data_IF_273244708076
#
_entry.id   IF_273244708076
#
_cell.length_a   1.000
_cell.length_b   1.000
_cell.length_c   1.000
_cell.angle_alpha   90.00
_cell.angle_beta   90.00
_cell.angle_gamma   90.00
#
_symmetry.space_group_name_H-M   'P 1'
#
loop_
_entity.id
_entity.type
_entity.pdbx_description
1 polymer ?
#
# COMPACT_ATOMS: atom_id res chain seq x y z
N UNK A 1 -50.96 -37.78 19.68
CA UNK A 1 -50.06 -38.79 19.33
C UNK A 1 -49.46 -38.98 19.31
N UNK A 2 -48.81 -40.06 19.91
CA UNK A 2 -47.59 -40.64 19.81
C UNK A 2 -46.34 -40.02 20.62
N UNK A 3 -45.24 -40.04 21.26
CA UNK A 3 -45.30 -41.02 22.72
C UNK A 3 -43.45 -41.02 23.37
N UNK A 4 -43.68 -40.63 24.68
CA UNK A 4 -42.68 -40.49 25.30
C UNK A 4 -41.11 -41.36 25.43
N UNK A 5 -40.06 -40.64 25.29
CA UNK A 5 -38.93 -41.12 26.47
C UNK A 5 -38.38 -40.16 26.71
N UNK A 6 -37.95 -39.47 27.72
CA UNK A 6 -37.34 -40.25 29.29
C UNK A 6 -36.09 -40.13 28.78
N UNK A 7 -35.38 -39.34 29.47
CA UNK A 7 -33.93 -39.94 30.19
C UNK A 7 -33.53 -38.22 30.72
N UNK A 8 -33.86 -37.71 32.03
CA UNK A 8 -32.84 -37.18 32.73
C UNK A 8 -31.19 -37.83 32.59
N UNK A 9 -30.64 -36.91 31.24
CA UNK A 9 -29.04 -36.87 31.96
C UNK A 9 -28.68 -35.44 31.36
N UNK A 10 -28.35 -34.82 32.82
CA UNK A 10 -27.67 -33.64 32.62
C UNK A 10 -25.93 -33.46 31.60
N UNK A 11 -26.09 -33.23 30.63
CA UNK A 11 -25.45 -33.10 29.59
C UNK A 11 -24.46 -32.26 30.40
N UNK A 12 -23.37 -32.91 31.29
CA UNK A 12 -22.15 -33.02 31.86
C UNK A 12 -21.07 -32.31 30.57
N UNK A 13 -21.15 -31.15 30.38
CA UNK A 13 -20.14 -30.83 29.79
C UNK A 13 -18.85 -31.02 29.73
N UNK A 14 -18.51 -32.47 29.43
CA UNK A 14 -17.44 -32.79 29.83
C UNK A 14 -16.05 -31.44 29.50
N UNK A 15 -15.10 -31.35 30.33
CA UNK A 15 -14.42 -29.67 30.11
C UNK A 15 -13.12 -30.19 28.53
N UNK A 16 -13.17 -31.55 28.01
CA UNK A 16 -12.57 -32.34 27.22
C UNK A 16 -13.58 -31.86 25.81
N UNK A 17 -14.73 -31.63 25.68
CA UNK A 17 -15.40 -31.26 24.39
C UNK A 17 -15.37 -29.49 24.17
N UNK A 18 -15.06 -29.28 25.66
CA UNK A 18 -15.14 -27.74 24.88
C UNK A 18 -13.90 -27.03 24.74
N UNK A 19 -12.38 -27.90 24.94
CA UNK A 19 -11.05 -27.87 24.60
C UNK A 19 -11.47 -27.67 22.79
N UNK A 20 -12.48 -28.80 22.40
CA UNK A 20 -12.06 -29.39 20.70
C UNK A 20 -12.53 -28.43 20.10
N UNK A 21 -13.73 -27.31 20.34
CA UNK A 21 -14.85 -26.01 19.89
C UNK A 21 -13.50 -24.91 20.07
N UNK A 22 -12.95 -25.13 20.88
CA UNK A 22 -11.65 -23.48 20.48
C UNK A 22 -10.74 -23.62 19.84
N UNK A 23 -10.55 -24.92 19.01
CA UNK A 23 -9.26 -25.12 18.03
C UNK A 23 -9.56 -24.99 17.40
N UNK A 24 -10.39 -24.66 16.20
CA UNK A 24 -10.49 -24.38 15.33
C UNK A 24 -10.82 -22.93 14.62
N UNK A 25 -11.01 -21.96 15.54
CA UNK A 25 -11.24 -20.63 14.92
C UNK A 25 -9.68 -19.74 14.82
N UNK A 26 -8.79 -20.56 13.83
CA UNK A 26 -7.57 -20.18 13.72
C UNK A 26 -8.16 -18.54 12.65
N UNK A 27 -8.43 -17.58 12.95
CA UNK A 27 -7.91 -16.29 12.10
C UNK A 27 -7.21 -16.84 10.80
N UNK A 28 -7.52 -17.17 9.79
CA UNK A 28 -6.59 -16.90 8.76
C UNK A 28 -6.20 -15.11 8.66
N UNK A 29 -5.08 -14.35 8.70
CA UNK A 29 -4.82 -13.43 9.18
C UNK A 29 -3.90 -13.47 7.91
N UNK A 30 -4.33 -12.84 6.88
CA UNK A 30 -4.12 -12.29 5.66
C UNK A 30 -2.69 -11.84 5.46
N UNK A 31 -1.44 -12.11 5.91
CA UNK A 31 -0.48 -11.44 5.60
C UNK A 31 0.44 -11.36 4.42
N UNK A 32 -0.50 -10.74 3.68
CA UNK A 32 -0.18 -9.86 2.50
C UNK A 32 0.88 -9.39 2.75
N UNK A 33 2.00 -10.22 2.24
CA UNK A 33 3.20 -9.11 2.01
C UNK A 33 3.07 -8.41 1.28
N UNK A 34 3.83 -6.83 1.36
CA UNK A 34 3.21 -5.73 1.00
C UNK A 34 4.43 -5.18 -0.55
N UNK A 35 3.44 -5.81 -1.27
CA UNK A 35 4.24 -5.51 -2.87
C UNK A 35 4.76 -3.73 -2.96
N UNK A 36 5.84 -3.75 -3.03
CA UNK A 36 7.17 -2.89 -3.18
C UNK A 36 7.63 -2.72 -4.67
N UNK A 37 7.45 -1.25 -5.56
CA UNK A 37 7.71 -0.84 -6.62
C UNK A 37 8.59 0.00 -6.48
N UNK A 38 10.10 -0.12 -6.40
CA UNK A 38 11.44 0.65 -7.02
C UNK A 38 11.16 1.18 -8.08
N UNK A 39 10.39 2.66 -7.88
CA UNK A 39 11.17 3.77 -9.33
C UNK A 39 11.90 3.29 -10.15
N UNK A 40 13.78 2.62 -9.48
CA UNK A 40 14.52 2.89 -10.48
C UNK A 40 13.97 1.65 -11.29
N UNK A 41 13.69 0.61 -10.88
CA UNK A 41 13.16 -0.31 -12.02
C UNK A 41 12.37 -0.10 -12.67
N UNK A 42 11.98 1.02 -12.74
CA UNK A 42 10.67 1.39 -13.99
C UNK A 42 11.85 2.56 -14.95
N UNK A 43 13.19 2.73 -14.73
CA UNK A 43 13.69 3.28 -15.35
C UNK A 43 14.22 5.17 -14.86
N UNK A 44 13.72 5.32 -13.55
CA UNK A 44 14.21 6.69 -12.59
C UNK A 44 15.73 6.25 -11.79
N UNK A 45 16.28 7.61 -12.54
CA UNK A 45 18.05 7.63 -11.99
C UNK A 45 17.77 8.95 -10.93
N UNK A 46 18.88 7.94 -9.59
CA UNK A 46 19.07 9.20 -8.78
C UNK A 46 19.93 10.49 -8.91
N UNK A 47 19.83 10.72 -10.15
CA UNK A 47 20.79 11.98 -10.25
C UNK A 47 20.12 13.30 -9.88
N UNK A 48 19.04 13.35 -9.77
CA UNK A 48 18.87 14.63 -10.04
C UNK A 48 18.83 15.67 -11.17
N UNK A 49 18.91 14.97 -12.52
CA UNK A 49 18.34 15.47 -13.24
C UNK A 49 17.83 15.02 -14.15
N UNK A 50 17.81 13.88 -14.76
CA UNK A 50 16.58 13.22 -15.73
C UNK A 50 15.02 12.83 -15.03
N UNK A 51 14.34 13.17 -15.69
CA UNK A 51 12.77 13.11 -14.88
C UNK A 51 12.34 11.59 -15.01
N UNK A 52 11.69 11.69 -13.96
CA UNK A 52 11.51 10.16 -13.45
C UNK A 52 9.27 10.25 -13.31
N UNK A 53 8.88 11.02 -13.84
CA UNK A 53 7.41 11.40 -13.77
C UNK A 53 7.09 10.25 -14.89
N UNK A 54 7.55 9.80 -15.53
CA UNK A 54 7.04 8.60 -16.69
C UNK A 54 7.56 6.72 -15.44
N UNK A 55 8.38 6.94 -15.28
CA UNK A 55 9.13 6.02 -14.09
C UNK A 55 8.26 5.91 -13.13
N UNK A 56 7.79 6.72 -12.36
CA UNK A 56 6.61 7.03 -11.49
C UNK A 56 5.48 6.47 -11.51
N UNK A 57 4.96 7.35 -12.82
CA UNK A 57 3.44 6.53 -13.11
C UNK A 57 3.33 5.34 -13.88
N UNK A 58 4.69 4.86 -14.34
CA UNK A 58 4.43 3.49 -14.26
C UNK A 58 4.69 2.74 -13.37
N UNK A 59 5.02 2.80 -12.24
CA UNK A 59 5.18 2.48 -10.65
C UNK A 59 4.22 2.23 -10.49
N UNK A 60 3.34 3.53 -10.13
CA UNK A 60 1.89 4.05 -9.62
C UNK A 60 1.09 2.73 -10.02
N UNK A 61 1.04 2.89 -11.50
CA UNK A 61 -0.08 2.19 -12.40
C UNK A 61 -0.20 0.77 -12.16
N UNK A 62 1.25 0.08 -11.96
CA UNK A 62 0.81 -1.19 -11.32
C UNK A 62 0.67 -1.72 -9.98
N UNK A 63 1.05 -0.85 -8.95
CA UNK A 63 1.03 -0.42 -7.50
C UNK A 63 -0.27 -0.39 -7.47
N UNK A 64 -1.36 0.51 -8.02
CA UNK A 64 -2.59 0.53 -7.98
C UNK A 64 -3.58 -0.40 -8.21
N UNK A 65 -2.85 -1.66 -8.32
CA UNK A 65 -4.00 -2.99 -8.74
C UNK A 65 -4.10 -3.49 -7.94
N UNK A 66 -2.96 -3.56 -7.15
CA UNK A 66 -2.33 -4.53 -6.54
C UNK A 66 -3.22 -4.02 -5.09
N UNK A 67 -3.28 -4.62 -4.01
CA UNK A 67 -4.35 -4.64 -2.63
C UNK A 67 -2.69 -4.36 -1.50
N UNK A 68 -2.64 -3.12 -1.55
CA UNK A 68 -1.38 -3.30 -0.38
C UNK A 68 0.13 -3.60 -0.97
N UNK A 69 -0.16 -2.11 -1.73
CA UNK A 69 1.46 -1.77 -2.17
C UNK A 69 2.10 -0.75 -1.84
N UNK A 70 3.30 -0.65 -2.42
CA UNK A 70 4.24 0.86 -1.78
C UNK A 70 5.38 0.68 -2.57
N UNK A 71 4.73 2.19 -3.48
CA UNK A 71 5.63 2.67 -4.69
C UNK A 71 7.51 3.41 -3.67
N UNK A 72 8.08 3.39 -3.94
CA UNK A 72 9.26 3.78 -2.82
C UNK A 72 10.21 4.54 -4.09
N UNK A 73 10.47 5.79 -3.53
CA UNK A 73 11.84 6.87 -3.97
C UNK A 73 12.89 6.16 -2.83
N UNK A 74 13.94 5.23 -3.75
CA UNK A 74 15.35 4.82 -2.57
C UNK A 74 15.98 5.64 -1.78
N UNK A 75 16.41 5.65 -0.70
CA UNK A 75 17.77 6.54 -0.61
C UNK A 75 18.60 6.45 -1.35
N UNK A 76 19.20 6.14 -2.96
CA UNK A 76 20.17 6.26 -3.75
C UNK A 76 20.46 7.44 -4.44
N UNK A 77 20.06 8.65 -4.03
CA UNK A 77 19.77 10.00 -4.48
C UNK A 77 18.92 11.14 -4.86
N UNK A 78 18.99 11.85 -5.88
CA UNK A 78 17.79 12.91 -6.25
C UNK A 78 16.80 12.47 -7.36
N UNK A 79 15.92 12.39 -7.25
CA UNK A 79 14.80 12.14 -8.41
C UNK A 79 14.33 13.49 -9.04
N UNK A 80 15.08 13.89 -9.67
CA UNK A 80 13.91 15.04 -10.87
C UNK A 80 12.69 14.65 -10.53
N UNK A 81 11.65 15.04 -10.77
CA UNK A 81 9.93 14.91 -10.92
C UNK A 81 9.25 16.12 -11.47
N UNK A 82 8.84 16.18 -12.80
CA UNK A 82 7.92 17.31 -13.14
C UNK A 82 6.77 16.75 -12.60
N UNK A 83 5.64 17.81 -13.11
CA UNK A 83 4.30 17.73 -12.60
C UNK A 83 3.47 16.28 -13.18
N UNK A 84 2.92 15.47 -11.67
CA UNK A 84 2.54 14.33 -12.26
C UNK A 84 1.01 14.11 -11.27
N UNK A 85 0.36 14.01 -11.76
CA UNK A 85 -1.16 13.25 -11.29
C UNK A 85 -0.89 12.00 -11.39
N UNK A 86 -1.22 11.47 -9.74
CA UNK A 86 -1.46 10.31 -8.90
C UNK A 86 -2.90 9.72 -9.05
N UNK A 87 -3.36 9.22 -9.86
CA UNK A 87 -4.89 8.73 -10.18
C UNK A 87 -4.96 7.64 -8.89
N UNK A 88 -5.85 7.59 -8.80
CA UNK A 88 -6.86 5.99 -8.45
C UNK A 88 -8.35 6.33 -9.35
N UNK A 89 -9.09 5.26 -9.03
CA UNK A 89 -9.27 4.46 -7.50
C UNK A 89 -8.38 3.20 -7.51
N UNK A 90 -7.79 3.08 -6.64
CA UNK A 90 -6.29 1.85 -6.66
C UNK A 90 -7.61 0.64 -6.03
N UNK A 91 -6.99 -0.75 -5.88
CA UNK A 91 -8.00 -1.78 -5.78
C UNK A 91 -7.61 -1.97 -4.11
N UNK A 92 -6.51 -1.28 -3.54
CA UNK A 92 -6.69 -1.13 -1.89
C UNK A 92 -5.75 -0.22 -1.56
N UNK A 93 -5.26 -0.34 -0.01
CA UNK A 93 -4.15 0.89 0.49
C UNK A 93 -3.14 0.51 -0.59
N UNK A 94 -2.70 2.41 -0.68
CA UNK A 94 -1.45 2.32 -1.53
C UNK A 94 -0.08 3.36 -0.80
N UNK A 95 1.10 3.07 -0.69
CA UNK A 95 2.24 3.78 -0.25
C UNK A 95 2.71 4.63 -1.01
N UNK A 96 3.09 5.91 -0.90
CA UNK A 96 4.18 6.61 -1.77
C UNK A 96 5.25 6.46 -0.68
N UNK A 97 6.24 5.84 -0.86
CA UNK A 97 7.43 5.53 -0.09
C UNK A 97 8.52 6.73 -0.38
N UNK A 98 9.11 7.97 0.26
CA UNK A 98 10.10 8.60 -0.30
C UNK A 98 11.54 9.04 0.98
N UNK A 99 12.32 7.81 0.27
CA UNK A 99 13.75 7.92 1.25
C UNK A 99 14.71 8.52 0.96
N UNK A 100 14.58 8.87 -0.23
CA UNK A 100 15.48 9.57 -1.01
C UNK A 100 15.20 11.18 -1.28
N UNK A 101 15.21 11.93 -1.89
CA UNK A 101 15.34 13.44 -2.39
C UNK A 101 14.21 13.63 -3.87
N UNK A 102 12.96 13.80 -3.56
CA UNK A 102 12.22 14.11 -4.91
C UNK A 102 12.24 15.77 -5.21
N UNK A 103 12.97 16.54 -5.87
CA UNK A 103 13.46 17.38 -6.60
C UNK A 103 12.04 17.88 -7.83
N UNK A 104 11.75 19.42 -7.32
CA UNK A 104 11.05 20.04 -8.14
C UNK A 104 11.66 20.63 -9.48
N UNK A 105 11.12 20.41 -10.56
CA UNK A 105 11.54 21.32 -12.13
C UNK A 105 11.87 22.52 -11.34
N UNK A 106 12.64 23.40 -12.22
CA UNK A 106 12.31 25.00 -12.31
C UNK A 106 11.05 25.91 -13.21
N UNK A 107 10.56 26.34 -11.60
CA UNK A 107 9.30 27.01 -11.81
C UNK A 107 8.92 27.59 -13.41
N UNK A 108 9.68 27.72 -14.61
CA UNK A 108 9.62 28.16 -15.64
C UNK A 108 8.90 27.30 -16.53
N UNK A 109 9.15 25.97 -16.02
CA UNK A 109 8.90 24.78 -16.49
C UNK A 109 7.17 24.39 -15.43
N UNK A 110 6.73 24.94 -14.72
CA UNK A 110 5.45 24.38 -13.95
C UNK A 110 4.33 25.50 -14.71
N UNK A 111 3.64 24.74 -15.41
CA UNK A 111 2.08 25.39 -15.93
C UNK A 111 1.37 25.49 -15.25
N UNK A 112 1.17 24.18 -14.17
CA UNK A 112 0.48 23.85 -12.98
C UNK A 112 1.20 24.38 -11.45
N UNK A 113 0.45 24.66 -10.89
CA UNK A 113 0.57 25.42 -9.50
C UNK A 113 0.78 24.14 -8.49
N UNK A 114 0.89 22.92 -9.06
CA UNK A 114 0.55 21.22 -8.32
C UNK A 114 1.50 20.89 -8.88
N UNK A 115 2.79 20.47 -8.41
CA UNK A 115 4.07 19.51 -8.02
C UNK A 115 2.89 17.87 -8.33
N UNK A 116 2.69 17.44 -6.87
CA UNK A 116 2.56 16.25 -6.76
C UNK A 116 0.78 16.51 -6.64
N UNK A 117 0.13 15.87 -7.91
CA UNK A 117 -1.60 15.54 -7.54
C UNK A 117 -1.61 14.10 -7.17
N UNK A 118 -2.23 14.41 -5.76
CA UNK A 118 -3.84 12.84 -5.52
C UNK A 118 -4.45 12.79 -5.94
N UNK A 119 -5.06 12.41 -6.85
CA UNK A 119 -6.46 12.56 -7.42
C UNK A 119 -7.82 11.06 -6.72
N UNK A 120 -8.75 11.07 -6.93
CA UNK A 120 -9.53 10.22 -6.47
C UNK A 120 -8.52 9.08 -5.66
N UNK A 121 -8.51 9.05 -4.66
CA UNK A 121 -7.85 8.17 -3.58
C UNK A 121 -8.72 7.87 -2.39
N UNK A 122 -8.48 6.64 -1.76
CA UNK A 122 -9.20 6.47 -0.89
C UNK A 122 -8.44 5.98 0.93
N UNK A 123 -7.35 5.02 0.19
CA UNK A 123 -6.58 4.98 1.65
C UNK A 123 -5.15 5.30 1.05
N UNK A 124 -4.29 6.21 0.97
CA UNK A 124 -3.15 6.78 0.11
C UNK A 124 -2.37 6.83 1.96
N UNK A 125 -1.26 6.49 1.75
CA UNK A 125 0.06 7.24 3.09
C UNK A 125 0.74 7.83 2.04
N UNK A 126 1.74 8.95 2.16
CA UNK A 126 2.71 9.45 2.17
C UNK A 126 4.23 9.35 3.20
N UNK A 127 4.80 8.83 3.13
CA UNK A 127 6.19 8.19 4.21
C UNK A 127 7.51 8.04 3.37
N UNK A 128 8.36 7.96 4.67
CA UNK A 128 9.51 7.28 4.32
C UNK A 128 10.34 7.75 5.48
N UNK A 129 11.63 7.28 5.19
CA UNK A 129 12.68 7.07 6.43
C UNK A 129 13.37 8.21 5.98
N UNK A 130 13.32 9.23 6.39
CA UNK A 130 14.20 10.31 6.27
C UNK A 130 14.70 11.17 5.13
N UNK A 131 13.35 11.21 3.80
CA UNK A 131 13.48 11.55 2.31
C UNK A 131 13.11 12.73 2.79
N UNK A 132 13.05 13.88 1.46
CA UNK A 132 12.83 15.11 1.12
C UNK A 132 12.60 15.41 -0.15
N UNK A 133 11.14 16.29 -0.03
CA UNK A 133 10.28 16.74 -1.40
C UNK A 133 10.88 18.75 -1.17
N UNK A 134 11.92 18.32 -2.11
CA UNK A 134 12.80 20.03 -2.35
C UNK A 134 12.41 20.23 -3.33
N UNK A 135 10.83 21.39 -3.61
CA UNK A 135 9.91 22.30 -4.25
C UNK A 135 10.90 23.12 -5.01
#
# INVERSE_FOLDING_TARGET
MYIMASSSSVWMWSPLVLVLVSAVFVSVVDARTPKIYNVQSFGALPNGKTDSSEALLAAWGLACKDSGSTVVFPNSGKFLLDPVTLNGPCVGPITLQVDGVLKAPKKTFLTEEQWILFNNLRNLTVGGHGGTFDG
#
